data_IF_304647378690
#
_entry.id   IF_304647378690
#
_cell.length_a   1.000
_cell.length_b   1.000
_cell.length_c   1.000
_cell.angle_alpha   90.00
_cell.angle_beta   90.00
_cell.angle_gamma   90.00
#
_symmetry.space_group_name_H-M   'P 1'
#
loop_
_entity.id
_entity.type
_entity.pdbx_description
1 polymer ?
#
# COMPACT_ATOMS: atom_id res chain seq x y z
N UNK A 1 5.51 8.10 12.90
CA UNK A 1 4.39 8.52 11.58
C UNK A 1 3.10 8.38 12.56
N UNK A 2 2.67 8.47 13.36
CA UNK A 2 0.65 8.40 13.56
C UNK A 2 -0.23 9.20 12.60
N UNK A 3 0.34 9.84 11.75
CA UNK A 3 -0.65 10.10 10.36
C UNK A 3 -0.59 9.21 9.37
N UNK A 4 0.06 7.94 9.22
CA UNK A 4 -0.03 7.27 8.08
C UNK A 4 -0.67 6.24 8.57
N UNK A 5 -0.11 5.50 9.65
CA UNK A 5 -1.10 4.45 10.39
C UNK A 5 -2.37 4.70 10.79
N UNK A 6 -3.03 5.63 11.48
CA UNK A 6 -4.07 6.28 11.52
C UNK A 6 -4.99 7.40 10.97
N UNK A 7 -5.87 7.20 10.80
CA UNK A 7 -7.25 7.67 9.59
C UNK A 7 -7.13 8.68 10.30
N UNK A 8 -6.33 10.38 10.54
CA UNK A 8 -6.35 11.12 11.32
C UNK A 8 -5.76 12.31 10.46
N UNK A 9 -6.57 13.36 10.39
CA UNK A 9 -6.13 14.56 9.62
C UNK A 9 -4.82 15.17 9.86
N UNK A 10 -4.10 15.84 8.94
CA UNK A 10 -2.81 16.51 9.26
C UNK A 10 -3.55 17.79 10.74
N UNK A 11 -4.29 18.29 10.86
CA UNK A 11 -4.52 19.12 11.51
C UNK A 11 -5.10 18.18 12.61
N UNK A 12 -5.86 17.05 12.86
CA UNK A 12 -5.96 16.15 14.04
C UNK A 12 -4.33 15.64 14.86
N UNK A 13 -3.47 16.05 14.14
CA UNK A 13 -1.98 15.84 14.65
C UNK A 13 -1.52 16.52 15.08
N UNK A 14 -1.74 17.90 14.85
CA UNK A 14 -1.22 19.11 15.14
C UNK A 14 -1.90 19.28 16.54
N UNK A 15 -3.26 18.88 16.72
CA UNK A 15 -3.65 19.45 18.08
C UNK A 15 -3.08 18.00 18.72
N UNK A 16 -3.13 16.81 18.38
CA UNK A 16 -2.77 15.81 19.30
C UNK A 16 -1.21 16.31 19.55
N UNK A 17 -0.07 16.97 18.97
CA UNK A 17 1.16 17.38 19.53
C UNK A 17 1.23 18.23 20.20
N UNK A 18 0.28 19.66 19.91
CA UNK A 18 -0.11 20.77 20.75
C UNK A 18 -0.81 20.22 22.53
N UNK A 19 -1.30 18.89 22.78
CA UNK A 19 -2.08 18.80 23.68
C UNK A 19 -0.86 17.98 24.40
N UNK A 20 0.64 17.66 23.87
CA UNK A 20 2.05 17.72 23.95
C UNK A 20 3.09 18.05 24.11
N UNK A 21 2.11 19.53 24.24
CA UNK A 21 3.33 20.91 24.44
C UNK A 21 4.50 20.57 23.60
N UNK A 22 4.01 19.90 22.15
CA UNK A 22 4.63 20.57 21.03
C UNK A 22 3.87 21.51 19.75
N UNK A 23 4.43 22.80 19.65
CA UNK A 23 3.79 23.67 18.83
C UNK A 23 4.52 22.99 17.42
N UNK A 24 3.85 23.02 16.57
CA UNK A 24 3.85 22.65 15.04
C UNK A 24 2.71 23.01 14.27
N UNK A 25 2.87 23.37 12.97
CA UNK A 25 1.51 23.49 12.33
C UNK A 25 1.60 21.73 11.08
N UNK A 26 0.26 21.89 10.67
CA UNK A 26 -0.02 20.87 9.87
C UNK A 26 0.65 20.89 8.62
N UNK A 27 1.57 22.60 8.37
CA UNK A 27 2.13 22.61 7.23
C UNK A 27 3.46 21.92 7.31
N UNK A 28 4.30 21.96 8.89
CA UNK A 28 5.32 21.51 9.10
C UNK A 28 5.16 20.09 8.76
N UNK A 29 4.36 19.19 9.19
CA UNK A 29 4.08 17.82 9.42
C UNK A 29 4.11 17.61 8.13
N UNK A 30 3.22 18.29 7.27
CA UNK A 30 2.81 17.79 5.63
C UNK A 30 4.14 17.75 4.85
N UNK A 31 5.53 18.93 5.61
CA UNK A 31 6.63 18.91 4.40
C UNK A 31 7.47 17.47 5.21
N UNK A 32 7.60 17.16 6.53
CA UNK A 32 8.13 16.42 7.05
C UNK A 32 7.65 14.66 6.59
N UNK A 33 6.33 14.72 6.38
CA UNK A 33 6.01 13.23 5.60
C UNK A 33 6.61 13.53 4.29
N UNK A 34 6.37 14.36 3.30
CA UNK A 34 6.81 14.68 2.09
C UNK A 34 8.44 13.99 1.90
N UNK A 35 9.18 14.91 2.65
CA UNK A 35 10.75 14.58 2.71
C UNK A 35 10.95 12.72 3.53
N UNK A 36 10.20 12.73 4.75
CA UNK A 36 11.12 11.45 4.96
C UNK A 36 10.14 10.80 5.01
N UNK A 37 8.63 10.33 4.45
CA UNK A 37 7.85 8.98 3.82
C UNK A 37 8.74 8.46 3.11
N UNK A 38 8.73 9.00 1.73
CA UNK A 38 10.08 7.90 0.49
C UNK A 38 10.99 6.94 1.46
N UNK A 39 11.51 8.09 1.86
CA UNK A 39 12.68 7.20 2.58
C UNK A 39 12.47 5.98 3.78
N UNK A 40 11.76 6.10 4.68
CA UNK A 40 10.68 5.06 5.21
C UNK A 40 10.43 3.84 4.58
N UNK A 41 9.34 4.49 3.36
CA UNK A 41 8.97 3.36 2.76
C UNK A 41 9.49 2.69 1.68
N UNK A 42 11.06 3.55 1.46
CA UNK A 42 12.06 2.63 0.73
C UNK A 42 12.63 1.61 1.31
N UNK A 43 12.98 1.54 2.95
CA UNK A 43 13.70 1.00 3.88
C UNK A 43 12.68 -0.11 4.10
N UNK A 44 11.48 0.05 4.51
CA UNK A 44 10.66 -0.76 4.81
C UNK A 44 10.16 -1.90 3.36
N UNK A 45 10.30 -1.41 2.42
CA UNK A 45 10.13 -2.11 1.14
C UNK A 45 11.49 -3.12 0.63
N UNK A 46 12.77 -2.43 0.67
CA UNK A 46 14.08 -3.48 0.57
C UNK A 46 14.27 -4.32 1.62
N UNK A 47 13.87 -4.14 3.22
CA UNK A 47 13.87 -4.85 3.69
C UNK A 47 12.58 -6.15 3.87
N UNK A 48 11.51 -5.88 2.93
CA UNK A 48 10.50 -6.90 2.86
C UNK A 48 10.60 -7.80 1.50
N UNK A 49 11.04 -6.51 0.47
CA UNK A 49 11.46 -7.68 -0.70
C UNK A 49 12.25 -9.07 -0.65
N UNK A 50 13.35 -8.52 0.45
CA UNK A 50 14.44 -9.59 0.81
C UNK A 50 13.86 -10.70 1.19
N UNK A 51 12.85 -10.44 2.17
CA UNK A 51 12.16 -11.57 2.87
C UNK A 51 11.52 -12.01 1.90
N UNK A 52 10.28 -11.95 1.27
CA UNK A 52 9.43 -11.85 0.33
C UNK A 52 10.01 -13.03 -0.84
N UNK A 53 11.47 -12.72 -1.12
CA UNK A 53 11.82 -13.72 -2.07
C UNK A 53 12.45 -14.89 -1.93
N UNK A 54 12.61 -15.14 -0.26
CA UNK A 54 12.83 -16.47 0.40
C UNK A 54 12.00 -16.89 0.92
N UNK A 55 10.77 -17.06 0.03
CA UNK A 55 9.06 -17.50 0.47
C UNK A 55 8.53 -17.52 -1.03
N UNK A 56 8.19 -18.47 -0.99
CA UNK A 56 7.68 -18.71 -2.15
C UNK A 56 6.01 -18.08 -1.86
N UNK A 57 5.95 -16.88 -2.99
CA UNK A 57 4.72 -16.63 -2.96
C UNK A 57 3.91 -16.82 -4.01
N UNK A 58 2.78 -17.65 -3.41
CA UNK A 58 2.22 -18.97 -4.23
C UNK A 58 0.76 -18.28 -5.23
N UNK A 59 0.10 -17.00 -4.65
CA UNK A 59 -0.92 -16.65 -4.92
C UNK A 59 -0.66 -14.68 -4.39
N UNK A 60 -1.47 -13.67 -5.73
CA UNK A 60 -1.07 -12.55 -5.63
C UNK A 60 -1.98 -12.32 -5.86
N UNK A 61 -2.86 -10.87 -5.42
CA UNK A 61 -4.22 -10.30 -5.70
C UNK A 61 -4.26 -9.11 -6.39
N UNK A 62 -4.49 -8.43 -7.67
CA UNK A 62 -4.85 -7.03 -8.33
C UNK A 62 -5.61 -6.88 -7.94
N UNK A 63 -5.96 -5.48 -7.62
CA UNK A 63 -7.19 -4.95 -7.14
C UNK A 63 -7.04 -3.63 -8.06
N UNK A 64 -8.22 -2.90 -8.95
CA UNK A 64 -8.09 -1.62 -9.60
C UNK A 64 -9.43 -1.11 -8.62
N UNK A 65 -8.79 0.23 -8.41
CA UNK A 65 -10.34 1.11 -7.51
C UNK A 65 -9.75 2.60 -8.43
N UNK A 66 -11.09 3.27 -7.74
CA UNK A 66 -11.42 4.72 -8.46
C UNK A 66 -11.19 5.55 -7.21
N UNK A 67 -10.94 6.62 -7.38
CA UNK A 67 -10.64 7.93 -7.30
C UNK A 67 -10.62 9.01 -7.66
N UNK A 68 -11.13 10.44 -7.22
CA UNK A 68 -11.78 11.57 -7.90
C UNK A 68 -10.79 12.47 -7.54
N UNK A 69 -9.58 13.12 -8.58
CA UNK A 69 -8.35 14.20 -7.90
C UNK A 69 -9.02 15.27 -8.93
N UNK A 70 -9.36 16.38 -8.40
CA UNK A 70 -10.27 17.87 -9.27
C UNK A 70 -11.39 17.24 -9.61
N UNK A 71 -12.29 16.43 -9.70
CA UNK A 71 -13.36 15.92 -10.48
C UNK A 71 -12.84 14.99 -11.00
N UNK A 72 -11.43 14.92 -12.29
CA UNK A 72 -10.93 13.69 -13.11
C UNK A 72 -11.24 12.24 -12.38
N UNK A 73 -11.01 11.19 -12.81
CA UNK A 73 -11.31 9.91 -12.62
C UNK A 73 -9.82 9.70 -12.41
N UNK A 74 -9.08 9.33 -11.24
CA UNK A 74 -7.71 8.18 -11.46
C UNK A 74 -8.24 6.79 -11.17
N UNK A 75 -6.83 5.77 -11.55
CA UNK A 75 -7.15 4.91 -11.34
C UNK A 75 -5.71 4.15 -10.66
N UNK A 76 -6.43 3.62 -9.19
CA UNK A 76 -4.75 3.19 -8.46
C UNK A 76 -4.83 2.03 -8.75
N UNK A 77 -3.77 1.14 -9.06
CA UNK A 77 -3.87 0.02 -9.19
C UNK A 77 -3.14 -0.72 -7.38
N UNK A 78 -3.35 -1.82 -7.06
CA UNK A 78 -2.85 -2.31 -5.83
C UNK A 78 -2.62 -3.42 -5.81
N UNK A 79 -1.22 -4.18 -5.61
CA UNK A 79 -0.93 -5.63 -5.56
C UNK A 79 -0.94 -6.12 -4.35
N UNK A 80 -1.54 -7.48 -3.51
CA UNK A 80 -1.55 -7.68 -2.27
C UNK A 80 -1.62 -9.19 -2.78
N UNK A 81 -0.39 -9.75 -1.43
CA UNK A 81 -0.10 -11.09 -1.24
C UNK A 81 -1.31 -11.91 -0.86
N UNK A 82 -1.24 -13.41 -0.93
CA UNK A 82 -2.26 -14.34 0.05
C UNK A 82 -2.16 -13.83 1.08
N UNK A 83 -0.77 -13.34 1.73
CA UNK A 83 -0.67 -12.73 3.40
C UNK A 83 -1.36 -11.30 4.25
N UNK A 84 -1.74 -10.87 2.65
CA UNK A 84 -2.66 -9.68 2.61
C UNK A 84 -1.62 -8.38 2.59
N UNK A 85 -0.24 -8.59 2.83
CA UNK A 85 0.97 -7.43 2.38
C UNK A 85 0.53 -6.96 1.45
N UNK A 86 0.84 -5.94 1.46
CA UNK A 86 0.63 -4.65 -0.01
C UNK A 86 1.74 -4.71 -0.66
N UNK A 87 2.03 -5.47 -1.89
CA UNK A 87 3.78 -5.65 -2.63
C UNK A 87 3.95 -4.29 -3.54
N UNK A 88 3.00 -3.65 -4.20
CA UNK A 88 2.99 -2.37 -4.70
C UNK A 88 1.58 -1.57 -5.00
N UNK A 89 1.95 -0.05 -5.22
CA UNK A 89 0.67 0.78 -5.23
C UNK A 89 1.25 1.91 -5.90
N UNK A 90 0.32 1.79 -7.53
CA UNK A 90 0.29 2.57 -8.43
C UNK A 90 -0.97 3.15 -9.10
N UNK A 91 -0.30 5.06 -8.96
CA UNK A 91 -1.45 6.03 -9.55
C UNK A 91 -1.26 6.06 -11.09
N UNK A 92 -3.03 5.72 -12.12
CA UNK A 92 -2.70 6.12 -12.91
C UNK A 92 -4.16 7.08 -13.58
N UNK A 93 -3.63 7.94 -14.18
CA UNK A 93 -5.17 8.96 -15.03
C UNK A 93 -5.65 8.07 -15.69
N UNK A 94 -5.04 7.24 -16.65
CA UNK A 94 -5.81 6.60 -17.90
C UNK A 94 -5.58 4.87 -17.22
N UNK A 95 -7.05 4.41 -17.94
CA UNK A 95 -6.89 2.59 -18.05
C UNK A 95 -6.35 1.93 -18.57
N UNK A 96 -5.23 2.32 -19.53
CA UNK A 96 -4.29 2.24 -20.64
C UNK A 96 -4.03 0.77 -20.22
N UNK A 97 -3.54 0.04 -21.55
CA UNK A 97 -3.15 -1.28 -21.41
C UNK A 97 -1.51 -1.04 -20.63
N UNK A 98 -0.82 0.04 -20.76
CA UNK A 98 0.67 0.28 -20.91
C UNK A 98 1.12 1.02 -19.55
N UNK A 99 -0.09 1.61 -18.47
CA UNK A 99 -0.14 1.77 -16.96
C UNK A 99 -0.63 0.41 -16.56
N UNK A 100 -1.53 -0.19 -16.92
CA UNK A 100 -1.84 -2.05 -16.58
C UNK A 100 -0.65 -2.83 -16.22
N UNK A 101 -0.33 -3.01 -17.46
CA UNK A 101 1.16 -3.53 -17.54
C UNK A 101 2.55 -2.68 -16.72
N UNK A 102 2.39 -1.66 -16.43
CA UNK A 102 4.02 -1.32 -15.82
C UNK A 102 3.97 -1.78 -14.16
N UNK A 103 2.86 -1.55 -14.07
CA UNK A 103 2.54 -2.20 -12.53
C UNK A 103 2.96 -4.04 -12.41
N UNK A 104 2.12 -4.63 -12.80
CA UNK A 104 2.54 -6.11 -12.73
C UNK A 104 4.40 -6.36 -12.88
N UNK A 105 4.75 -5.86 -14.03
CA UNK A 105 5.96 -5.98 -14.61
C UNK A 105 6.95 -5.51 -13.22
N UNK A 106 6.87 -4.28 -12.51
CA UNK A 106 7.15 -3.81 -11.37
C UNK A 106 6.91 -4.55 -10.44
N UNK A 107 5.84 -4.84 -10.18
CA UNK A 107 5.73 -5.75 -9.06
C UNK A 107 7.10 -7.11 -8.78
N UNK A 108 6.36 -8.02 -10.08
CA UNK A 108 7.40 -8.91 -10.56
C UNK A 108 9.09 -8.73 -10.30
N UNK A 109 9.78 -7.43 -10.90
CA UNK A 109 11.14 -7.47 -10.75
C UNK A 109 11.49 -7.10 -9.80
N UNK A 110 10.63 -6.59 -8.67
CA UNK A 110 10.90 -6.49 -7.18
C UNK A 110 11.01 -8.15 -6.40
N UNK A 111 9.52 -8.37 -6.23
CA UNK A 111 9.43 -9.53 -5.50
C UNK A 111 9.59 -10.95 -5.90
N UNK A 112 9.73 -10.82 -7.76
CA UNK A 112 9.96 -12.32 -8.27
C UNK A 112 8.29 -12.74 -9.13
N UNK A 113 8.14 -13.64 -9.49
CA UNK A 113 7.21 -14.12 -9.90
C UNK A 113 5.94 -14.85 -9.21
N UNK A 114 4.89 -14.53 -8.76
CA UNK A 114 3.83 -15.21 -8.01
C UNK A 114 3.24 -16.69 -9.06
N UNK A 115 2.63 -18.07 -8.61
CA UNK A 115 2.43 -18.77 -9.22
C UNK A 115 0.93 -18.42 -9.69
N UNK A 116 0.18 -17.53 -8.73
CA UNK A 116 -1.22 -17.18 -9.40
C UNK A 116 -1.33 -16.08 -9.21
N UNK A 117 -2.26 -15.21 -10.39
CA UNK A 117 -2.61 -13.82 -10.61
C UNK A 117 -4.11 -13.69 -10.20
N UNK A 118 -4.67 -13.76 -9.04
CA UNK A 118 -6.04 -13.38 -9.12
C UNK A 118 -6.41 -11.81 -9.46
N UNK A 119 -7.01 -11.41 -10.24
CA UNK A 119 -7.47 -10.10 -10.95
C UNK A 119 -9.17 -9.92 -10.69
N UNK A 120 -9.78 -8.93 -10.82
CA UNK A 120 -11.04 -8.32 -11.30
C UNK A 120 -11.68 -9.05 -12.62
N UNK A 121 -12.67 -8.54 -13.05
CA UNK A 121 -12.91 -9.32 -14.68
C UNK A 121 -12.88 -8.00 -15.65
N UNK A 122 -12.15 -7.10 -15.35
CA UNK A 122 -12.59 -6.00 -15.59
C UNK A 122 -11.72 -6.29 -17.21
N UNK A 123 -11.77 -5.62 -18.41
CA UNK A 123 -11.52 -5.73 -19.59
C UNK A 123 -9.67 -5.17 -19.41
N UNK A 124 -9.89 -4.44 -18.13
CA UNK A 124 -8.41 -3.06 -18.23
C UNK A 124 -7.13 -4.49 -17.38
N UNK A 125 -7.39 -5.73 -17.08
CA UNK A 125 -6.50 -6.98 -16.64
C UNK A 125 -6.22 -7.63 -17.43
N UNK A 126 -7.30 -8.14 -18.12
CA UNK A 126 -6.75 -9.61 -19.40
C UNK A 126 -5.71 -9.21 -20.11
N UNK A 127 -6.07 -7.78 -20.98
CA UNK A 127 -4.93 -7.61 -22.01
C UNK A 127 -3.21 -7.63 -21.05
N UNK A 128 -3.14 -6.98 -19.93
CA UNK A 128 -1.53 -6.98 -19.51
C UNK A 128 -1.63 -8.53 -19.13
N UNK A 129 -2.26 -9.53 -18.74
CA UNK A 129 -2.34 -10.58 -18.44
C UNK A 129 -1.97 -11.79 -19.49
N UNK A 130 -1.84 -11.29 -20.93
CA UNK A 130 -1.99 -12.13 -21.64
C UNK A 130 0.02 -11.47 -21.97
N UNK A 131 0.01 -10.39 -22.22
CA UNK A 131 1.20 -9.94 -22.55
C UNK A 131 2.50 -10.18 -21.89
N UNK A 132 2.49 -10.73 -20.54
CA UNK A 132 3.00 -11.26 -19.25
C UNK A 132 3.42 -12.76 -19.32
N UNK A 133 2.55 -13.27 -19.89
CA UNK A 133 2.74 -15.00 -20.09
C UNK A 133 1.83 -15.14 -19.26
N UNK A 134 1.03 -14.68 -18.59
CA UNK A 134 0.20 -15.28 -16.92
C UNK A 134 -1.16 -15.85 -17.23
N UNK A 135 -1.98 -15.66 -18.63
CA UNK A 135 -3.23 -16.29 -18.76
C UNK A 135 -3.62 -17.57 -18.60
N UNK A 136 -2.68 -18.79 -18.27
CA UNK A 136 -3.12 -19.93 -17.44
C UNK A 136 -2.91 -19.86 -16.47
N UNK A 137 -2.60 -18.87 -15.55
CA UNK A 137 -2.05 -18.80 -14.17
C UNK A 137 -2.87 -17.85 -13.36
N UNK A 138 -3.82 -17.20 -14.22
CA UNK A 138 -4.71 -16.11 -13.97
C UNK A 138 -5.99 -16.76 -13.53
N UNK A 139 -6.33 -16.42 -12.25
CA UNK A 139 -7.67 -16.54 -11.86
C UNK A 139 -8.61 -15.46 -11.59
N UNK A 140 -10.14 -15.94 -11.78
CA UNK A 140 -10.79 -14.49 -11.88
C UNK A 140 -12.44 -15.35 -11.35
N UNK A 141 -12.47 -14.80 -9.95
CA UNK A 141 -14.51 -15.46 -9.57
C UNK A 141 -14.78 -14.57 -8.23
N UNK A 142 -16.05 -14.79 -8.44
CA UNK A 142 -16.96 -14.30 -7.43
C UNK A 142 -16.39 -14.27 -5.67
N UNK A 143 -15.43 -13.02 -5.52
CA UNK A 143 -14.96 -13.23 -4.10
C UNK A 143 -13.44 -13.56 -3.95
N UNK A 144 -13.04 -14.31 -5.27
CA UNK A 144 -11.27 -14.56 -5.20
C UNK A 144 -10.56 -13.29 -5.18
N UNK A 145 -11.06 -11.76 -5.44
CA UNK A 145 -10.07 -10.47 -5.50
C UNK A 145 -10.53 -9.83 -4.01
N UNK A 146 -11.43 -10.39 -2.83
CA UNK A 146 -11.19 -9.86 -2.14
C UNK A 146 -10.34 -9.89 -1.14
N UNK A 147 -9.83 -9.65 -1.26
CA UNK A 147 -8.24 -9.69 -1.00
C UNK A 147 -7.52 -8.55 -0.89
N UNK A 148 -7.97 -8.26 -2.33
CA UNK A 148 -7.24 -6.79 -3.17
C UNK A 148 -8.42 -6.01 -2.62
N UNK A 149 -9.48 -5.76 -2.60
CA UNK A 149 -10.77 -5.01 -2.16
C UNK A 149 -10.82 -4.44 -0.96
N UNK A 150 -10.51 -5.88 -0.12
CA UNK A 150 -10.23 -5.55 1.29
C UNK A 150 -9.09 -4.55 1.95
N UNK A 151 -8.05 -4.59 1.14
CA UNK A 151 -6.89 -4.09 1.16
C UNK A 151 -7.13 -2.00 0.43
N UNK A 152 -8.35 -1.69 -0.32
CA UNK A 152 -9.00 -0.80 -0.44
C UNK A 152 -9.09 -0.34 0.57
N UNK A 153 -10.24 -0.98 1.50
CA UNK A 153 -11.00 -0.01 2.38
C UNK A 153 -9.99 1.00 3.72
N UNK A 154 -8.71 0.34 3.95
CA UNK A 154 -8.22 1.08 4.24
C UNK A 154 -7.57 2.34 4.07
N UNK A 155 -6.84 2.08 3.19
CA UNK A 155 -6.27 3.24 2.22
C UNK A 155 -7.77 4.12 1.64
N UNK A 156 -8.91 3.80 1.49
CA UNK A 156 -10.13 4.72 1.55
C UNK A 156 -10.06 5.53 2.63
N UNK A 157 -10.66 5.15 3.83
CA UNK A 157 -10.66 5.41 5.22
C UNK A 157 -9.92 6.52 5.53
N UNK A 158 -8.41 6.10 4.99
CA UNK A 158 -7.76 7.60 5.01
C UNK A 158 -7.36 8.71 3.92
N UNK A 159 -7.72 8.32 3.18
CA UNK A 159 -7.94 9.15 1.94
C UNK A 159 -9.10 10.18 1.99
N UNK A 160 -10.15 9.99 2.49
CA UNK A 160 -11.63 10.70 3.12
C UNK A 160 -10.80 11.11 4.10
N UNK A 161 -10.36 10.53 4.97
CA UNK A 161 -10.16 11.48 6.85
C UNK A 161 -9.42 12.80 6.06
N UNK A 162 -8.79 12.92 4.98
CA UNK A 162 -7.53 13.23 4.10
C UNK A 162 -8.49 14.57 3.29
N UNK A 163 -9.52 14.49 3.32
CA UNK A 163 -10.79 15.67 2.29
C UNK A 163 -10.25 15.19 0.58
N UNK A 164 -9.67 13.78 0.50
CA UNK A 164 -9.41 13.87 -1.01
C UNK A 164 -8.23 14.72 -1.18
N UNK A 165 -7.45 13.96 -2.18
CA UNK A 165 -5.86 14.71 -2.62
C UNK A 165 -6.15 15.52 -3.85
N UNK A 166 -5.52 16.51 -3.94
CA UNK A 166 -5.97 17.60 -5.06
C UNK A 166 -4.19 17.38 -6.14
N UNK A 167 -3.62 16.45 -5.92
CA UNK A 167 -2.60 16.09 -6.99
C UNK A 167 -2.29 14.75 -7.12
N UNK A 168 -2.28 14.36 -8.02
CA UNK A 168 -1.73 12.82 -8.62
C UNK A 168 -0.19 12.17 -7.71
N UNK A 169 0.94 13.57 -7.70
CA UNK A 169 2.06 12.93 -7.01
C UNK A 169 2.12 13.31 -5.94
N UNK A 170 1.29 13.18 -4.72
CA UNK A 170 0.57 13.61 -3.76
C UNK A 170 0.00 12.39 -3.03
N UNK A 171 -1.16 12.19 -4.17
CA UNK A 171 -1.50 10.42 -4.10
C UNK A 171 -1.05 8.91 -3.81
N UNK A 172 0.12 9.46 -5.35
CA UNK A 172 0.94 7.88 -5.72
C UNK A 172 2.28 8.09 -4.43
N UNK A 173 2.74 8.92 -4.08
CA UNK A 173 3.33 8.95 -2.69
C UNK A 173 2.75 8.54 -1.56
N UNK A 174 1.81 8.75 -1.46
CA UNK A 174 0.60 8.65 -0.50
C UNK A 174 0.48 6.90 -0.18
N UNK A 175 -0.12 6.50 -1.14
CA UNK A 175 -0.30 5.26 -1.59
C UNK A 175 0.74 4.24 -1.48
N UNK A 176 2.29 4.76 -1.51
CA UNK A 176 3.62 4.12 -1.48
C UNK A 176 4.00 4.05 0.08
N UNK A 177 3.68 5.01 0.87
CA UNK A 177 4.29 4.98 1.91
C UNK A 177 2.84 4.55 2.74
N UNK A 178 2.06 4.62 2.33
CA UNK A 178 0.54 3.87 3.18
C UNK A 178 0.85 2.45 3.58
N UNK A 179 1.19 1.66 1.80
CA UNK A 179 1.23 0.29 2.00
C UNK A 179 2.47 0.06 3.15
N UNK A 180 3.67 0.44 2.27
CA UNK A 180 4.88 0.48 3.02
C UNK A 180 4.74 0.07 5.36
N UNK A 181 4.55 1.30 5.55
CA UNK A 181 4.00 1.29 6.82
C UNK A 181 2.54 0.72 7.28
N UNK A 182 1.38 0.46 6.74
CA UNK A 182 0.62 -0.50 6.61
C UNK A 182 1.22 -2.12 6.95
N UNK A 183 1.63 -1.95 6.27
CA UNK A 183 2.31 -3.71 5.79
C UNK A 183 3.44 -4.18 7.29
N UNK A 184 4.21 -2.73 7.73
CA UNK A 184 4.71 -3.37 8.74
C UNK A 184 4.26 -3.16 10.04
N UNK A 185 3.21 -2.65 10.57
CA UNK A 185 3.02 -2.49 11.66
C UNK A 185 1.58 -3.95 11.79
N UNK A 186 1.21 -4.38 10.61
CA UNK A 186 0.08 -5.56 10.46
C UNK A 186 0.75 -6.65 10.11
N UNK A 187 2.31 -7.41 10.39
CA UNK A 187 2.50 -8.49 10.45
C UNK A 187 1.35 -9.22 11.03
N UNK A 188 0.73 -10.74 10.30
CA UNK A 188 0.41 -11.82 10.48
C UNK A 188 -1.43 -11.17 11.04
N UNK A 189 -2.52 -11.67 9.85
CA UNK A 189 -4.10 -11.50 10.37
C UNK A 189 -4.43 -13.00 10.68
N UNK A 190 -3.82 -14.30 10.39
CA UNK A 190 -4.43 -15.66 11.21
C UNK A 190 -4.40 -15.14 12.85
N UNK A 191 -5.37 -15.96 12.83
CA UNK A 191 -5.47 -16.15 14.81
C UNK A 191 -4.37 -16.56 15.51
N UNK A 192 -3.56 -15.34 16.21
CA UNK A 192 -2.20 -15.47 16.72
C UNK A 192 -2.75 -15.71 17.92
N UNK A 193 -1.93 -15.61 19.01
CA UNK A 193 -1.82 -15.56 20.17
C UNK A 193 -2.03 -14.32 21.08
N UNK A 194 -2.65 -14.02 22.00
CA UNK A 194 -1.98 -12.41 22.47
C UNK A 194 -0.98 -12.69 22.77
N UNK A 195 0.22 -13.25 23.65
CA UNK A 195 1.52 -13.10 23.51
C UNK A 195 2.30 -12.36 21.91
N UNK A 196 2.10 -13.85 21.07
CA UNK A 196 2.33 -13.45 19.54
C UNK A 196 1.98 -11.76 19.07
N UNK A 197 1.02 -11.27 19.62
CA UNK A 197 0.36 -10.34 18.72
C UNK A 197 1.40 -9.13 19.84
N UNK A 198 1.59 -9.17 20.69
CA UNK A 198 2.27 -8.32 21.76
C UNK A 198 3.49 -8.23 21.38
N UNK A 199 4.05 -9.42 21.23
CA UNK A 199 5.42 -9.44 20.96
C UNK A 199 5.61 -8.79 19.24
N UNK A 200 4.73 -9.35 18.10
CA UNK A 200 5.19 -8.97 17.20
C UNK A 200 4.86 -7.08 16.58
N UNK A 201 4.36 -6.89 17.48
CA UNK A 201 4.14 -5.23 17.98
C UNK A 201 4.91 -4.52 18.63
N UNK A 202 5.75 -5.48 19.26
CA UNK A 202 6.99 -4.50 20.07
C UNK A 202 7.83 -4.83 18.81
N UNK A 203 8.15 -5.59 18.13
CA UNK A 203 9.50 -5.58 17.08
C UNK A 203 9.22 -4.80 16.10
N UNK A 204 7.63 -4.79 15.46
CA UNK A 204 7.25 -3.74 14.65
C UNK A 204 7.54 -2.16 15.01
N UNK A 205 7.99 -1.93 16.09
CA UNK A 205 8.17 -0.48 16.85
C UNK A 205 9.28 -0.25 16.93
N UNK A 206 10.20 -1.08 17.65
CA UNK A 206 11.86 -1.51 17.94
C UNK A 206 11.69 -1.14 16.63
N UNK A 207 12.05 -1.63 15.25
CA UNK A 207 12.43 -1.51 13.96
C UNK A 207 12.35 -0.50 13.44
N UNK A 208 10.93 0.02 13.62
CA UNK A 208 10.21 1.53 13.37
C UNK A 208 11.50 2.72 13.93
N UNK A 209 11.75 2.43 15.40
CA UNK A 209 12.44 3.53 15.88
C UNK A 209 14.13 3.15 15.42
N UNK A 210 14.34 2.18 15.18
CA UNK A 210 15.80 2.33 14.36
C UNK A 210 15.35 2.54 13.03
N UNK A 211 14.75 2.47 12.17
CA UNK A 211 14.51 3.47 10.85
C UNK A 211 14.49 4.97 10.88
N UNK A 212 13.78 5.57 12.17
CA UNK A 212 14.19 7.05 12.47
C UNK A 212 15.14 7.32 12.87
N UNK A 213 16.16 6.59 13.75
CA UNK A 213 17.56 7.10 14.04
C UNK A 213 18.99 6.59 12.99
N UNK A 214 18.91 6.14 11.71
CA UNK A 214 19.49 5.74 10.89
C UNK A 214 19.37 7.03 9.78
#
# INVERSE_FOLDING_TARGET
>A
MLYVRFPLSLRNIEDLLHERGVDVSHETIRFWWQKFGPMFASEIRKKRANRLRSWPQWRWHLGEMFLKINGERHSPWRAVDHQGEVLESCVAKTRDKKAALKFPRKSMKRHGRSHVLVTDRLRSCGAPMKDIGNTRRQETGRWLNNRAENSHLLFRRRERAMQRFRRMRSLQMFAAVHAAVFSHFNSERSLTSRQNFKLNRAAALAEWRQLCVA
#
